data_IF_123890416582
#
_entry.id   IF_123890416582
#
_cell.length_a   1.000
_cell.length_b   1.000
_cell.length_c   1.000
_cell.angle_alpha   90.00
_cell.angle_beta   90.00
_cell.angle_gamma   90.00
#
_symmetry.space_group_name_H-M   'P 1'
#
loop_
_entity.id
_entity.type
_entity.pdbx_description
1 polymer ?
#
# COMPACT_ATOMS: atom_id res chain seq x y z
N UNK A 1 -24.89 11.71 76.38
CA UNK A 1 -23.08 11.68 76.25
C UNK A 1 -22.39 10.98 75.82
N UNK A 2 -21.91 10.22 75.06
CA UNK A 2 -20.77 9.35 74.41
C UNK A 2 -21.03 9.54 73.38
N UNK A 3 -19.14 9.16 72.92
CA UNK A 3 -18.23 10.09 71.55
C UNK A 3 -17.97 9.32 71.13
N UNK A 4 -18.04 10.35 69.74
CA UNK A 4 -18.12 9.66 68.15
C UNK A 4 -16.45 9.93 67.66
N UNK A 5 -16.15 8.79 67.34
CA UNK A 5 -14.51 8.64 66.95
C UNK A 5 -14.58 8.60 65.47
N UNK A 6 -13.69 9.79 65.34
CA UNK A 6 -13.73 9.88 63.62
C UNK A 6 -12.25 8.93 63.09
N UNK A 7 -12.24 7.75 62.39
CA UNK A 7 -11.15 6.95 62.21
C UNK A 7 -10.89 7.56 60.72
N UNK A 8 -9.42 8.01 60.73
CA UNK A 8 -8.75 8.32 59.51
C UNK A 8 -8.34 7.57 58.55
N UNK A 9 -8.46 7.58 57.61
CA UNK A 9 -8.20 6.40 56.65
C UNK A 9 -7.87 7.18 55.66
N UNK A 10 -6.14 7.26 55.94
CA UNK A 10 -5.13 7.74 54.91
C UNK A 10 -4.71 6.87 54.15
N UNK A 11 -5.55 7.10 52.55
CA UNK A 11 -5.20 6.57 51.47
C UNK A 11 -3.76 6.86 50.69
N UNK A 12 -2.56 6.09 50.52
CA UNK A 12 -1.63 5.94 50.03
C UNK A 12 -1.75 6.05 48.88
N UNK A 13 -1.54 6.74 48.46
CA UNK A 13 -1.54 6.91 46.31
C UNK A 13 -0.16 6.95 46.12
N UNK A 14 0.05 5.65 45.88
CA UNK A 14 1.62 5.19 44.91
C UNK A 14 1.71 5.73 43.70
N UNK A 15 1.96 7.03 43.64
CA UNK A 15 2.40 7.35 42.83
C UNK A 15 3.48 6.58 41.49
N UNK A 16 2.87 5.52 40.53
CA UNK A 16 3.33 4.83 39.93
C UNK A 16 4.32 5.56 38.82
N UNK A 17 5.51 6.35 39.09
CA UNK A 17 5.87 6.84 38.27
C UNK A 17 6.33 6.54 36.56
N UNK A 18 5.47 5.94 35.80
CA UNK A 18 5.62 5.95 34.85
C UNK A 18 7.01 6.68 34.03
N UNK A 19 8.09 5.65 33.51
CA UNK A 19 9.12 6.18 33.13
C UNK A 19 8.88 6.77 31.42
N UNK A 20 9.00 8.02 31.48
CA UNK A 20 8.81 8.60 29.89
C UNK A 20 10.07 7.73 29.71
N UNK A 21 9.61 7.56 28.47
CA UNK A 21 10.04 5.79 27.73
C UNK A 21 11.02 7.31 26.34
N UNK A 22 12.00 7.23 26.68
CA UNK A 22 13.18 8.56 25.41
C UNK A 22 12.11 8.30 24.39
N UNK A 23 11.43 9.48 23.94
CA UNK A 23 11.55 9.24 22.54
C UNK A 23 12.25 9.67 21.69
N UNK A 24 12.60 8.66 20.41
CA UNK A 24 13.59 8.53 19.43
C UNK A 24 13.44 10.29 18.77
N UNK A 25 14.21 10.36 18.07
CA UNK A 25 14.49 12.06 17.18
C UNK A 25 13.75 11.47 16.24
N UNK A 26 12.79 12.47 15.75
CA UNK A 26 12.04 12.39 14.30
C UNK A 26 12.93 12.25 13.46
N UNK A 27 14.29 12.42 12.94
CA UNK A 27 14.79 11.76 11.88
C UNK A 27 15.40 10.07 12.16
N UNK A 28 15.36 9.80 13.22
CA UNK A 28 15.33 8.43 13.37
C UNK A 28 14.22 7.83 12.91
N UNK A 29 13.25 8.15 13.20
CA UNK A 29 11.55 7.53 12.71
C UNK A 29 11.97 7.52 11.27
N UNK A 30 11.82 9.42 10.63
CA UNK A 30 11.71 9.13 9.10
C UNK A 30 13.02 8.11 8.88
N UNK A 31 14.14 7.57 9.03
CA UNK A 31 15.15 6.89 8.39
C UNK A 31 13.95 5.21 8.85
N UNK A 32 13.83 5.01 9.71
CA UNK A 32 13.14 3.55 9.95
C UNK A 32 11.98 3.59 8.88
N UNK A 33 10.77 4.76 9.05
CA UNK A 33 9.80 4.63 8.31
C UNK A 33 10.48 4.56 6.46
N UNK A 34 11.26 5.30 6.32
CA UNK A 34 11.77 5.16 4.97
C UNK A 34 12.74 3.91 4.34
N UNK A 35 13.04 3.09 5.27
CA UNK A 35 13.82 1.70 5.03
C UNK A 35 12.49 0.42 5.16
N UNK A 36 11.31 0.72 5.57
CA UNK A 36 10.00 0.12 5.32
C UNK A 36 8.99 -0.20 3.78
N UNK A 37 9.92 1.27 2.73
CA UNK A 37 9.41 1.16 1.69
C UNK A 37 9.85 -0.20 0.66
N UNK A 38 10.70 -0.94 0.78
CA UNK A 38 10.89 -1.72 -0.27
C UNK A 38 9.66 -3.14 0.42
N UNK A 39 9.42 -3.56 1.54
CA UNK A 39 8.74 -4.32 2.37
C UNK A 39 7.22 -3.81 2.00
N UNK A 40 6.55 -2.46 2.08
CA UNK A 40 5.38 -2.08 1.30
C UNK A 40 5.09 -1.99 0.34
N UNK A 41 6.15 -1.88 -1.14
CA UNK A 41 6.42 -2.22 -2.22
C UNK A 41 6.11 -3.62 -2.09
N UNK A 42 6.52 -4.32 -1.43
CA UNK A 42 6.49 -6.18 -1.98
C UNK A 42 4.86 -6.28 -1.68
N UNK A 43 4.21 -5.89 -0.50
CA UNK A 43 3.14 -6.58 0.15
C UNK A 43 2.44 -5.33 -0.62
N UNK A 44 2.24 -4.43 -1.06
CA UNK A 44 1.65 -4.05 -2.22
C UNK A 44 1.40 -5.06 -3.57
N UNK A 45 2.41 -5.10 -3.89
CA UNK A 45 2.17 -6.91 -4.72
C UNK A 45 1.58 -8.06 -4.76
N UNK A 46 1.67 -8.10 -3.28
CA UNK A 46 0.94 -9.79 -2.90
C UNK A 46 -0.11 -9.21 -2.90
N UNK A 47 -0.61 -8.17 -2.67
CA UNK A 47 -2.46 -7.30 -2.29
C UNK A 47 -2.64 -7.29 -3.81
N UNK A 48 -2.09 -7.31 -4.88
CA UNK A 48 -2.27 -7.53 -6.61
C UNK A 48 -2.50 -6.24 -7.22
N UNK A 49 -1.50 -4.48 -6.51
CA UNK A 49 -1.38 -3.29 -6.98
C UNK A 49 0.30 -3.89 -7.94
N UNK A 50 -0.25 -3.75 -9.54
CA UNK A 50 0.88 -4.49 -10.42
C UNK A 50 2.19 -3.83 -9.97
N UNK A 51 3.05 -4.47 -10.56
CA UNK A 51 4.54 -3.93 -10.45
C UNK A 51 4.83 -2.81 -10.99
N UNK A 52 4.31 -2.45 -12.59
CA UNK A 52 4.72 -1.35 -13.06
C UNK A 52 3.80 -0.07 -12.76
N UNK A 53 2.86 -0.26 -12.24
CA UNK A 53 1.82 0.74 -11.29
C UNK A 53 2.85 1.31 -10.01
N UNK A 54 3.40 0.02 -9.15
CA UNK A 54 3.89 0.72 -8.03
C UNK A 54 5.09 1.23 -8.55
N UNK A 55 5.70 0.99 -9.38
CA UNK A 55 6.87 1.83 -10.48
C UNK A 55 6.64 2.72 -10.75
N UNK A 56 5.78 3.28 -11.50
CA UNK A 56 4.93 4.52 -11.90
C UNK A 56 4.89 5.28 -11.22
N UNK A 57 4.27 4.98 -10.09
CA UNK A 57 3.74 5.80 -8.44
C UNK A 57 5.23 6.08 -7.48
N UNK A 58 6.36 5.37 -7.43
CA UNK A 58 7.53 5.63 -7.23
C UNK A 58 8.45 6.37 -8.09
N UNK A 59 8.38 6.35 -9.22
CA UNK A 59 9.09 7.04 -10.20
C UNK A 59 8.34 8.52 -9.72
N UNK A 60 7.26 8.43 -9.92
CA UNK A 60 6.54 10.14 -9.84
C UNK A 60 7.06 10.77 -8.59
N UNK A 61 7.24 9.98 -7.16
CA UNK A 61 7.36 10.53 -5.77
C UNK A 61 8.57 10.96 -5.88
N UNK A 62 9.42 10.59 -6.85
CA UNK A 62 10.99 10.65 -7.11
C UNK A 62 10.76 11.77 -7.88
N UNK A 63 10.07 11.93 -8.71
CA UNK A 63 10.59 12.96 -9.50
C UNK A 63 9.88 14.57 -8.69
N UNK A 64 9.04 14.01 -7.99
CA UNK A 64 8.42 15.23 -6.76
C UNK A 64 8.81 15.67 -6.11
N UNK A 65 10.06 14.90 -5.68
CA UNK A 65 10.89 15.28 -4.34
C UNK A 65 10.22 14.47 -3.54
N UNK A 66 9.49 13.65 -3.39
CA UNK A 66 8.67 13.28 -2.30
C UNK A 66 9.95 12.62 -1.52
N UNK A 67 9.50 12.83 0.29
CA UNK A 67 10.57 11.84 0.97
C UNK A 67 10.11 10.30 1.05
N UNK A 68 11.03 9.55 1.54
CA UNK A 68 10.84 8.03 1.41
C UNK A 68 9.99 7.66 2.39
N UNK A 69 10.21 8.35 3.78
CA UNK A 69 9.25 8.37 4.88
C UNK A 69 7.47 8.30 4.22
N UNK A 70 7.65 9.64 3.44
CA UNK A 70 6.21 9.63 3.13
C UNK A 70 5.34 8.95 2.40
N UNK A 71 6.57 8.67 1.21
CA UNK A 71 5.82 7.65 -0.10
C UNK A 71 6.16 6.08 0.35
N UNK A 72 6.28 5.63 1.69
CA UNK A 72 6.34 4.26 2.35
C UNK A 72 4.61 4.62 2.41
N UNK A 73 4.19 5.97 3.76
CA UNK A 73 3.25 6.25 4.19
C UNK A 73 1.96 6.23 3.60
N UNK A 74 1.94 6.75 1.74
CA UNK A 74 1.33 7.00 0.43
C UNK A 74 0.96 5.62 0.15
N UNK A 75 2.02 4.82 -0.03
CA UNK A 75 1.58 3.36 -0.46
C UNK A 75 1.14 2.21 0.40
N UNK A 76 1.37 2.46 1.99
CA UNK A 76 0.88 2.03 2.89
C UNK A 76 -0.60 1.87 2.96
N UNK A 77 -1.20 3.26 2.57
CA UNK A 77 -2.13 3.86 2.32
C UNK A 77 -3.02 3.62 1.40
N UNK A 78 -2.55 3.36 0.27
CA UNK A 78 -2.97 2.67 -1.03
C UNK A 78 -3.49 1.49 -0.68
N UNK A 79 -2.72 0.86 0.15
CA UNK A 79 -2.83 -0.84 0.29
C UNK A 79 -4.06 -0.84 1.12
N UNK A 80 -3.87 0.09 2.34
CA UNK A 80 -5.19 0.05 3.20
C UNK A 80 -6.99 -0.03 2.30
N UNK A 81 -6.73 1.14 1.66
CA UNK A 81 -8.19 1.80 1.34
C UNK A 81 -7.94 0.79 -0.29
N UNK A 82 -7.34 0.66 -0.45
CA UNK A 82 -7.75 -1.03 -1.57
C UNK A 82 -8.41 -2.34 -1.00
N UNK A 83 -7.70 -2.75 0.22
CA UNK A 83 -8.51 -3.97 1.15
C UNK A 83 -9.82 -3.43 1.50
N UNK A 84 -10.35 -1.74 1.56
CA UNK A 84 -11.40 -1.72 2.05
C UNK A 84 -12.46 -1.26 0.59
N UNK A 85 -12.10 -0.87 -0.43
CA UNK A 85 -12.61 -0.26 -1.65
C UNK A 85 -12.69 -1.65 -2.37
N UNK A 86 -11.21 -2.19 -2.74
CA UNK A 86 -11.66 -2.51 -4.12
C UNK A 86 -10.04 -2.01 -4.87
N UNK A 87 -9.91 -2.95 -6.14
CA UNK A 87 -8.58 -2.06 -6.78
C UNK A 87 -8.96 -0.87 -7.34
N UNK A 88 -8.37 -0.13 -7.97
CA UNK A 88 -8.29 1.00 -8.89
C UNK A 88 -7.61 0.88 -10.34
N UNK A 89 -7.99 1.24 -11.27
CA UNK A 89 -7.31 1.61 -12.34
C UNK A 89 -6.69 2.33 -12.60
N UNK A 90 -5.51 2.11 -12.78
CA UNK A 90 -3.86 3.07 -13.17
C UNK A 90 -3.52 4.00 -11.99
N UNK A 91 -3.08 3.41 -11.30
CA UNK A 91 -3.21 3.83 -9.67
C UNK A 91 -1.77 4.64 -9.92
N UNK A 92 -0.96 4.35 -10.61
CA UNK A 92 0.68 5.20 -10.68
C UNK A 92 0.65 6.45 -11.88
N UNK A 93 -0.41 6.11 -12.54
CA UNK A 93 -0.85 7.68 -13.40
C UNK A 93 -1.51 8.54 -13.04
N UNK A 94 -2.58 7.84 -11.41
CA UNK A 94 -3.24 8.62 -10.67
C UNK A 94 -2.37 9.46 -9.47
N UNK A 95 -1.02 8.70 -9.25
CA UNK A 95 -0.33 9.26 -8.51
C UNK A 95 0.15 10.53 -8.95
N UNK A 96 1.01 10.18 -9.91
CA UNK A 96 1.87 11.10 -11.48
C UNK A 96 0.53 12.56 -10.93
N UNK A 97 -1.06 12.61 -11.45
CA UNK A 97 -1.68 13.71 -11.76
C UNK A 97 -1.87 14.62 -10.78
N UNK A 98 -2.10 13.59 -9.01
CA UNK A 98 -1.86 14.60 -7.72
C UNK A 98 -0.61 15.20 -7.60
N UNK A 99 0.43 14.80 -7.91
CA UNK A 99 1.95 14.94 -7.69
C UNK A 99 2.11 16.44 -8.16
N UNK A 100 1.57 16.73 -9.79
CA UNK A 100 1.30 17.30 -10.42
C UNK A 100 0.80 18.45 -10.55
N UNK A 101 -0.75 18.30 -9.91
CA UNK A 101 -1.27 18.92 -9.30
C UNK A 101 -0.69 19.52 -8.03
N UNK A 102 0.27 19.55 -7.30
CA UNK A 102 0.84 20.16 -6.33
C UNK A 102 0.14 19.35 -4.92
N UNK A 103 -0.37 18.20 -4.97
CA UNK A 103 -0.96 17.66 -3.57
C UNK A 103 0.20 16.83 -2.94
N UNK A 104 0.39 16.88 -2.25
CA UNK A 104 1.20 16.15 -0.93
C UNK A 104 0.93 15.56 0.55
N UNK A 105 1.08 14.57 1.22
CA UNK A 105 1.18 14.56 2.26
C UNK A 105 -0.13 13.99 2.63
N UNK A 106 -0.77 14.46 3.50
CA UNK A 106 -2.22 13.78 3.88
C UNK A 106 -3.26 14.87 3.13
N UNK A 107 -2.90 15.41 2.23
CA UNK A 107 -4.04 15.98 0.68
C UNK A 107 -4.18 14.72 -0.32
N UNK A 108 -2.67 14.34 -0.19
CA UNK A 108 -2.83 12.88 -1.86
C UNK A 108 -3.19 11.81 -1.00
N UNK A 109 -3.01 11.48 0.34
CA UNK A 109 -3.39 10.09 0.90
C UNK A 109 -5.05 10.80 0.62
N UNK A 110 -5.81 11.53 0.81
CA UNK A 110 -7.23 11.76 0.95
C UNK A 110 -7.45 11.30 -0.18
N UNK A 111 -6.80 12.15 -1.69
CA UNK A 111 -7.25 12.08 -3.11
C UNK A 111 -7.34 10.41 -3.29
N UNK A 112 -5.91 9.69 -2.85
CA UNK A 112 -5.96 8.18 -3.41
C UNK A 112 -7.20 7.78 -2.58
N UNK A 113 -7.53 8.10 -1.26
CA UNK A 113 -8.85 7.58 -0.66
C UNK A 113 -9.87 7.45 -1.36
N UNK A 114 -10.20 8.87 -1.69
CA UNK A 114 -11.62 9.20 -2.59
C UNK A 114 -11.38 8.59 -3.91
N UNK A 115 -10.29 8.26 -4.44
CA UNK A 115 -10.70 7.45 -5.70
C UNK A 115 -10.94 6.21 -5.41
N UNK A 116 -10.14 5.79 -5.22
CA UNK A 116 -10.68 4.11 -4.50
C UNK A 116 -11.83 3.89 -3.75
N UNK A 117 -12.19 5.03 -3.41
CA UNK A 117 -13.84 4.69 -3.10
C UNK A 117 -15.07 5.15 -4.01
N UNK A 118 -14.75 5.52 -5.25
CA UNK A 118 -15.38 6.30 -6.14
C UNK A 118 -15.09 4.86 -7.44
N UNK A 119 -14.04 4.49 -7.55
CA UNK A 119 -13.76 3.43 -8.78
C UNK A 119 -13.89 1.94 -7.78
N UNK A 120 -13.51 1.78 -7.07
CA UNK A 120 -13.31 0.37 -6.42
C UNK A 120 -14.41 -0.30 -6.08
N UNK A 121 -15.55 0.26 -5.84
CA UNK A 121 -17.34 0.01 -5.58
C UNK A 121 -17.56 -0.44 -6.58
N UNK A 122 -17.32 -0.18 -8.31
CA UNK A 122 -17.25 -0.36 -9.14
C UNK A 122 -16.91 -1.46 -10.22
N UNK A 123 -15.75 -1.85 -9.60
CA UNK A 123 -14.08 -2.74 -10.48
C UNK A 123 -14.48 -3.94 -9.47
N UNK A 124 -14.85 -4.16 -8.36
CA UNK A 124 -14.63 -5.22 -7.29
C UNK A 124 -15.42 -6.25 -8.15
N UNK A 125 -16.62 -6.25 -8.91
CA UNK A 125 -17.20 -7.08 -9.73
C UNK A 125 -16.20 -7.82 -11.00
N UNK A 126 -14.88 -6.68 -11.56
CA UNK A 126 -14.20 -7.17 -12.63
C UNK A 126 -12.82 -7.94 -12.40
N UNK A 127 -12.55 -7.67 -10.92
CA UNK A 127 -11.03 -8.31 -10.55
C UNK A 127 -11.40 -9.76 -10.36
N UNK A 128 -12.20 -10.06 -10.23
CA UNK A 128 -12.25 -12.35 -10.22
C UNK A 128 -11.45 -12.19 -11.97
N UNK A 129 -11.77 -11.63 -12.76
CA UNK A 129 -10.70 -11.91 -14.43
C UNK A 129 -9.37 -11.74 -14.45
N UNK A 130 -8.65 -11.52 -13.39
CA UNK A 130 -7.55 -10.97 -13.46
C UNK A 130 -6.68 -12.13 -14.11
N UNK A 131 -6.42 -12.75 -15.36
CA UNK A 131 -5.58 -13.58 -15.89
C UNK A 131 -4.23 -13.74 -15.32
N UNK A 132 -4.34 -14.95 -15.23
CA UNK A 132 -2.98 -15.65 -14.12
C UNK A 132 -1.76 -15.25 -14.90
N UNK A 133 -0.92 -15.04 -14.03
CA UNK A 133 0.85 -14.49 -13.96
C UNK A 133 1.27 -15.68 -14.79
N UNK A 134 1.29 -15.13 -16.54
CA UNK A 134 2.57 -15.98 -17.58
C UNK A 134 2.27 -16.06 -18.68
N UNK A 135 1.26 -15.13 -19.46
CA UNK A 135 0.63 -14.95 -20.54
C UNK A 135 1.58 -13.87 -21.02
N UNK A 136 2.81 -14.06 -21.18
CA UNK A 136 3.83 -12.97 -21.82
C UNK A 136 5.18 -13.89 -22.73
N UNK A 137 4.69 -14.92 -23.77
CA UNK A 137 5.74 -15.16 -24.52
C UNK A 137 4.68 -16.46 -25.57
N UNK A 138 3.61 -15.73 -26.27
CA UNK A 138 3.33 -16.93 -27.84
C UNK A 138 3.59 -15.71 -28.53
N UNK A 139 4.82 -16.58 -29.61
CA UNK A 139 4.70 -15.67 -31.04
C UNK A 139 4.25 -16.56 -31.68
N UNK A 140 3.50 -15.87 -32.49
CA UNK A 140 1.85 -16.44 -33.70
C UNK A 140 2.56 -17.16 -34.32
N UNK A 141 2.39 -18.82 -34.37
CA UNK A 141 2.42 -19.75 -34.67
C UNK A 141 0.98 -19.98 -36.01
N UNK A 142 0.91 -19.29 -37.32
CA UNK A 142 -0.47 -19.74 -38.18
C UNK A 142 -0.40 -21.32 -37.99
N UNK A 143 -1.73 -21.96 -38.27
CA UNK A 143 -2.28 -23.14 -38.29
C UNK A 143 -1.93 -23.67 -39.83
N UNK A 144 -1.28 -24.08 -40.52
CA UNK A 144 -0.61 -24.62 -41.46
C UNK A 144 -1.04 -26.34 -41.12
N UNK A 145 -2.15 -26.71 -41.88
CA UNK A 145 -2.97 -27.85 -42.14
C UNK A 145 -1.74 -28.67 -42.85
N UNK A 146 -2.31 -29.71 -42.53
CA UNK A 146 -2.48 -31.66 -42.96
C UNK A 146 -0.96 -32.21 -43.39
N UNK A 147 -1.45 -33.40 -43.21
CA UNK A 147 -0.34 -35.02 -43.08
C UNK A 147 0.22 -34.95 -44.94
N UNK A 148 1.61 -35.47 -44.85
CA UNK A 148 2.14 -36.17 -45.50
C UNK A 148 2.54 -37.77 -45.00
N UNK A 149 2.67 -38.58 -45.55
CA UNK A 149 3.20 -39.94 -44.70
C UNK A 149 4.46 -40.17 -45.09
N UNK A 150 5.25 -41.17 -44.12
CA UNK A 150 6.36 -41.03 -44.23
C UNK A 150 6.80 -42.02 -45.48
N UNK A 151 7.62 -41.72 -46.64
CA UNK A 151 8.31 -43.97 -47.93
C UNK A 151 8.81 -44.12 -46.60
N UNK A 152 8.91 -45.58 -46.94
CA UNK A 152 9.82 -46.41 -45.87
C UNK A 152 10.92 -46.39 -47.03
N UNK A 153 12.45 -46.82 -46.10
CA UNK A 153 13.36 -46.73 -46.49
C UNK A 153 13.64 -47.88 -47.37
N UNK A 154 14.60 -47.81 -48.21
CA UNK A 154 15.44 -48.60 -49.02
C UNK A 154 16.85 -48.68 -49.11
#
# INVERSE_FOLDING_TARGET
MRYVIPSLLMVLSFDWSIPLRPQLPDWVQEILTAAQLPVVATEARREGIPSDEIRAALEAMRMARVPPSEATFLLDSARAVRREYGPVDNFGAFVQSQLAAGKRGQELAAAIRAEHARQGKGNAARAGKAQPPGARGAPDRKPDNRGQPRPPNS
#
